data_IF_416165243595
#
_entry.id   IF_416165243595
#
_cell.length_a   1.000
_cell.length_b   1.000
_cell.length_c   1.000
_cell.angle_alpha   90.00
_cell.angle_beta   90.00
_cell.angle_gamma   90.00
#
_symmetry.space_group_name_H-M   'P 1'
#
loop_
_entity.id
_entity.type
_entity.pdbx_description
1 polymer ?
#
# COMPACT_ATOMS: atom_id res chain seq x y z
N UNK A 1 9.54 2.78 14.81
CA UNK A 1 8.74 1.71 14.84
C UNK A 1 8.25 1.31 13.12
N UNK A 2 7.53 0.38 12.78
CA UNK A 2 7.70 0.41 11.11
C UNK A 2 6.50 1.53 10.50
N UNK A 3 7.07 1.78 9.64
CA UNK A 3 6.12 3.33 8.98
C UNK A 3 5.03 2.58 8.14
N UNK A 4 3.91 2.57 8.09
CA UNK A 4 2.96 1.52 6.96
C UNK A 4 2.17 2.88 6.19
N UNK A 5 2.24 2.41 4.49
CA UNK A 5 1.42 3.07 3.78
C UNK A 5 0.42 1.34 3.41
N UNK A 6 -0.77 1.75 3.48
CA UNK A 6 -1.88 1.44 3.43
C UNK A 6 -2.42 1.28 2.29
N UNK A 7 -2.60 0.46 0.92
CA UNK A 7 -3.76 1.27 0.19
C UNK A 7 -4.74 -0.12 0.08
N UNK A 8 -5.58 0.27 -0.14
CA UNK A 8 -7.07 0.41 0.26
C UNK A 8 -7.54 0.48 1.66
N UNK A 9 -6.91 1.27 2.11
CA UNK A 9 -7.31 1.52 3.27
C UNK A 9 -8.91 2.06 3.55
N UNK A 10 -9.50 2.46 2.92
CA UNK A 10 -11.23 2.58 3.23
C UNK A 10 -11.90 1.31 3.37
N UNK A 11 -11.56 -0.33 2.52
CA UNK A 11 -12.30 -1.50 2.40
C UNK A 11 -12.33 -2.02 3.60
N UNK A 12 -13.14 -3.25 3.53
CA UNK A 12 -13.06 -3.73 4.99
C UNK A 12 -12.20 -4.33 5.12
N UNK A 13 -10.78 -5.13 4.34
CA UNK A 13 -9.74 -5.06 5.31
C UNK A 13 -8.70 -4.14 5.53
N UNK A 14 -9.05 -2.71 5.25
CA UNK A 14 -8.55 -1.39 5.40
C UNK A 14 -8.73 -1.47 6.86
N UNK A 15 -9.75 -1.39 7.00
CA UNK A 15 -10.32 -0.84 8.15
C UNK A 15 -10.21 -1.80 9.44
N UNK A 16 -9.78 -3.22 8.98
CA UNK A 16 -9.25 -4.14 9.96
C UNK A 16 -7.92 -4.04 10.20
N UNK A 17 -7.24 -4.17 9.27
CA UNK A 17 -5.66 -3.25 9.63
C UNK A 17 -5.32 -1.89 9.96
N UNK A 18 -6.34 -1.34 10.10
CA UNK A 18 -6.18 0.24 10.49
C UNK A 18 -6.13 -0.40 12.30
N UNK A 19 -7.18 -1.20 13.07
CA UNK A 19 -7.76 -1.56 13.83
C UNK A 19 -6.72 -2.38 14.44
N UNK A 20 -5.85 -3.12 13.95
CA UNK A 20 -4.59 -3.95 14.39
C UNK A 20 -3.29 -3.29 14.70
N UNK A 21 -2.79 -2.38 13.64
CA UNK A 21 -1.79 -1.32 14.27
C UNK A 21 -1.90 -0.35 15.46
N UNK A 22 -3.61 0.15 15.10
CA UNK A 22 -3.69 1.09 16.22
C UNK A 22 -3.20 0.36 17.42
N UNK A 23 -3.40 -0.60 18.10
CA UNK A 23 -3.47 -1.84 18.97
C UNK A 23 -2.02 -2.08 19.25
N UNK A 24 -0.88 -1.69 18.52
CA UNK A 24 0.67 -2.34 18.25
C UNK A 24 1.44 -0.94 18.81
N UNK A 25 2.18 -1.41 19.42
CA UNK A 25 3.72 -0.47 19.73
C UNK A 25 4.37 -0.19 18.64
N UNK A 26 4.91 -1.53 17.83
CA UNK A 26 6.23 -0.98 16.96
C UNK A 26 5.99 -1.35 15.48
N UNK A 27 4.58 -0.41 14.96
CA UNK A 27 4.29 -0.09 13.63
C UNK A 27 3.11 1.00 13.65
N UNK A 28 2.54 1.64 12.82
CA UNK A 28 2.16 2.62 12.57
C UNK A 28 1.50 2.92 10.97
N UNK A 29 0.56 3.33 11.14
CA UNK A 29 0.17 3.55 9.58
C UNK A 29 0.42 5.57 9.51
N UNK A 30 0.83 5.84 8.38
CA UNK A 30 1.55 6.97 8.00
C UNK A 30 0.43 7.83 6.92
N UNK A 31 0.24 6.80 6.43
CA UNK A 31 -0.59 7.36 5.07
C UNK A 31 -1.90 6.15 4.80
N UNK A 32 -2.96 6.36 4.08
CA UNK A 32 -3.82 5.61 3.20
C UNK A 32 -3.91 5.88 1.65
N UNK A 33 -4.02 4.71 1.31
CA UNK A 33 -4.53 4.83 -0.48
C UNK A 33 -5.69 4.45 -0.66
N UNK A 34 -6.66 4.87 -0.95
CA UNK A 34 -7.79 4.65 -1.61
C UNK A 34 -8.22 5.04 -2.94
N UNK A 35 -9.04 4.43 -4.22
CA UNK A 35 -9.74 5.12 -4.66
C UNK A 35 -10.88 5.98 -4.40
N UNK A 36 -11.81 5.35 -3.29
CA UNK A 36 -13.02 6.19 -3.00
C UNK A 36 -12.33 6.61 -1.31
N UNK A 37 -11.28 7.29 -1.49
CA UNK A 37 -10.99 8.10 0.06
C UNK A 37 -12.49 9.14 0.44
N UNK A 38 -12.92 8.69 1.89
CA UNK A 38 -13.74 9.30 2.31
C UNK A 38 -13.16 10.52 3.80
N UNK A 39 -13.63 11.21 4.11
CA UNK A 39 -13.27 12.42 5.16
C UNK A 39 -13.14 11.76 6.84
N UNK A 40 -13.64 10.44 6.63
CA UNK A 40 -13.48 9.51 7.82
C UNK A 40 -12.52 8.69 8.20
N UNK A 41 -11.48 8.50 7.32
CA UNK A 41 -10.09 8.08 7.75
C UNK A 41 -9.45 8.48 8.14
N UNK A 42 -9.80 7.99 10.13
CA UNK A 42 -9.57 8.40 11.10
C UNK A 42 -7.93 9.02 11.62
N UNK A 43 -7.16 8.47 11.42
CA UNK A 43 -5.76 8.70 12.20
C UNK A 43 -5.01 8.99 11.26
N UNK A 44 -4.51 9.13 9.91
CA UNK A 44 -3.89 8.79 9.33
C UNK A 44 -4.27 9.93 7.98
N UNK A 45 -3.71 10.82 7.17
CA UNK A 45 -4.10 11.21 6.17
C UNK A 45 -3.84 10.14 4.91
N UNK A 46 -4.92 10.34 4.11
CA UNK A 46 -5.90 9.36 3.09
C UNK A 46 -5.73 10.22 1.45
N UNK A 47 -5.03 9.64 0.60
CA UNK A 47 -4.87 9.77 -0.61
C UNK A 47 -5.89 9.10 -2.02
N UNK A 48 -6.27 9.83 -2.88
CA UNK A 48 -6.48 8.83 -4.01
C UNK A 48 -5.77 8.30 -4.61
N UNK A 49 -3.97 9.00 -4.69
CA UNK A 49 -3.45 8.08 -5.31
C UNK A 49 -1.91 7.64 -4.26
N UNK A 50 -1.31 6.54 -4.48
CA UNK A 50 -0.10 6.71 -4.19
C UNK A 50 0.85 7.78 -4.47
N UNK A 51 0.84 8.53 -5.27
CA UNK A 51 2.15 9.31 -6.13
C UNK A 51 1.96 10.35 -4.95
N UNK A 52 0.85 10.48 -5.00
CA UNK A 52 0.38 11.85 -4.00
C UNK A 52 1.21 11.50 -2.50
N UNK A 53 1.34 10.19 -1.79
CA UNK A 53 1.73 10.38 -0.40
C UNK A 53 3.45 11.43 -0.38
N UNK A 54 3.37 11.80 0.46
CA UNK A 54 4.08 12.63 0.80
C UNK A 54 5.15 12.12 2.07
N UNK A 55 4.28 11.12 2.85
CA UNK A 55 5.04 10.39 4.06
C UNK A 55 5.99 9.69 3.94
N UNK A 56 7.35 9.96 4.62
CA UNK A 56 8.03 8.87 4.55
C UNK A 56 7.57 7.28 4.60
N UNK A 57 7.66 6.30 4.75
CA UNK A 57 7.44 4.60 4.96
C UNK A 57 8.46 3.48 4.85
N UNK A 58 8.10 2.64 5.52
CA UNK A 58 9.05 1.76 5.72
C UNK A 58 8.71 0.43 4.36
N UNK A 59 7.76 0.35 4.09
CA UNK A 59 6.88 -0.63 3.77
C UNK A 59 5.30 -0.12 3.26
N UNK A 60 5.04 -1.25 2.23
CA UNK A 60 3.75 -0.58 1.32
C UNK A 60 2.61 -1.91 1.71
N UNK A 61 1.51 -2.08 1.99
CA UNK A 61 0.70 -3.12 2.42
C UNK A 61 -0.27 -2.83 1.29
N UNK A 62 -1.00 -3.95 0.63
CA UNK A 62 -1.78 -3.50 -0.54
C UNK A 62 -3.11 -4.54 -0.29
N UNK A 63 -3.93 -4.00 -0.31
CA UNK A 63 -5.63 -4.66 -0.29
C UNK A 63 -6.29 -3.48 -1.01
N UNK A 64 -5.62 -3.60 -2.11
CA UNK A 64 -6.28 -2.10 -3.23
C UNK A 64 -7.53 -3.39 -4.26
N UNK A 65 -6.92 -2.48 -5.51
CA UNK A 65 -7.55 -3.22 -6.59
C UNK A 65 -6.01 -3.53 -7.73
N UNK A 66 -6.12 -4.67 -8.47
CA UNK A 66 -5.50 -4.90 -9.33
C UNK A 66 -4.94 -3.64 -10.23
N UNK A 67 -5.82 -2.30 -10.65
CA UNK A 67 -5.28 -1.51 -11.26
C UNK A 67 -4.50 -0.61 -10.17
N UNK A 68 -4.27 -0.46 -9.19
CA UNK A 68 -2.81 0.24 -8.79
C UNK A 68 -1.87 -0.85 -8.61
N UNK A 69 -1.45 -1.73 -9.60
CA UNK A 69 -0.42 -2.61 -8.97
C UNK A 69 0.56 -1.65 -9.90
N UNK A 70 0.61 -1.15 -10.84
CA UNK A 70 1.75 0.02 -11.63
C UNK A 70 2.49 0.77 -10.80
N UNK A 71 1.20 1.82 -10.33
CA UNK A 71 1.22 2.70 -9.46
C UNK A 71 2.18 2.45 -8.34
N UNK A 72 2.25 1.13 -7.97
CA UNK A 72 2.50 1.15 -6.45
C UNK A 72 3.92 0.62 -6.65
N UNK A 73 4.10 -0.60 -7.58
CA UNK A 73 5.58 -0.64 -7.81
C UNK A 73 6.57 0.32 -8.32
N UNK A 74 5.92 1.32 -9.49
CA UNK A 74 7.04 2.69 -9.58
C UNK A 74 7.19 3.23 -8.73
N UNK A 75 6.11 3.52 -7.74
CA UNK A 75 6.36 4.46 -6.23
C UNK A 75 7.59 3.42 -5.36
N UNK A 76 7.85 2.71 -5.35
CA UNK A 76 8.15 1.46 -4.72
C UNK A 76 9.68 1.63 -5.00
N UNK A 77 9.63 1.47 -6.26
CA UNK A 77 11.05 1.94 -7.38
C UNK A 77 11.88 3.16 -6.94
N UNK A 78 11.06 4.19 -6.89
CA UNK A 78 11.46 5.55 -7.18
C UNK A 78 11.66 6.34 -5.54
N UNK A 79 11.04 5.50 -4.35
CA UNK A 79 11.66 5.78 -3.08
C UNK A 79 12.75 4.86 -2.83
N UNK A 80 13.52 3.91 -3.54
CA UNK A 80 14.60 3.11 -3.12
C UNK A 80 14.63 1.85 -2.46
N UNK A 81 13.17 1.41 -2.90
CA UNK A 81 12.79 -0.07 -3.14
C UNK A 81 12.49 -0.51 -2.06
N UNK A 82 11.29 0.46 -1.66
CA UNK A 82 10.30 0.08 -0.77
C UNK A 82 9.48 -1.40 -0.50
N UNK A 83 9.90 -2.29 0.49
CA UNK A 83 8.85 -3.64 0.09
C UNK A 83 7.61 -3.35 0.15
N UNK A 84 7.13 -4.36 -0.60
CA UNK A 84 5.85 -3.86 -0.89
C UNK A 84 4.85 -5.23 -0.55
N UNK A 85 3.55 -5.77 0.22
CA UNK A 85 3.47 -6.75 0.50
C UNK A 85 1.76 -6.73 -0.32
N UNK A 86 1.75 -7.30 -1.34
CA UNK A 86 0.73 -7.79 -1.86
C UNK A 86 -0.37 -8.12 -1.92
N UNK A 87 -1.36 -8.16 -1.40
CA UNK A 87 -2.19 -8.86 -0.77
C UNK A 87 -3.83 -8.69 -2.06
N UNK A 88 -3.77 -8.15 -2.52
CA UNK A 88 -4.87 -8.19 -3.87
C UNK A 88 -4.91 -9.48 -4.75
N UNK A 89 -6.00 -9.37 -5.14
CA UNK A 89 -6.06 -10.95 -6.27
C UNK A 89 -6.85 -10.47 -7.15
N UNK A 90 -6.74 -11.59 -8.54
CA UNK A 90 -7.47 -10.93 -9.79
C UNK A 90 -6.51 -10.12 -10.86
N UNK A 91 -5.18 -10.61 -10.56
CA UNK A 91 -4.19 -9.89 -11.42
C UNK A 91 -4.01 -10.51 -13.25
N UNK A 92 -4.43 -9.64 -13.93
CA UNK A 92 -4.08 -10.11 -15.56
C UNK A 92 -2.92 -11.04 -15.64
N UNK A 93 -2.80 -12.08 -17.10
CA UNK A 93 -1.73 -12.57 -17.61
C UNK A 93 -0.18 -11.15 -17.06
N UNK A 94 -0.56 -10.39 -17.75
CA UNK A 94 0.23 -9.58 -18.03
C UNK A 94 0.84 -8.39 -16.72
N UNK A 95 -0.25 -8.20 -16.00
CA UNK A 95 -0.32 -8.01 -14.36
C UNK A 95 1.09 -9.06 -14.20
N UNK A 96 0.87 -10.29 -13.71
CA UNK A 96 1.67 -10.70 -13.38
C UNK A 96 2.99 -11.21 -13.74
N UNK A 97 3.30 -10.83 -15.10
CA UNK A 97 4.57 -10.87 -15.55
C UNK A 97 4.95 -9.82 -14.99
N UNK A 98 4.19 -8.79 -15.22
CA UNK A 98 5.36 -7.13 -14.44
C UNK A 98 5.40 -7.60 -13.30
N UNK A 99 4.71 -7.97 -12.42
CA UNK A 99 4.79 -8.45 -10.72
C UNK A 99 6.29 -9.13 -10.85
N UNK A 100 6.33 -10.62 -11.42
CA UNK A 100 7.45 -11.35 -11.67
C UNK A 100 8.83 -10.69 -11.93
N UNK A 101 8.90 -9.83 -13.08
CA UNK A 101 9.97 -8.67 -13.20
C UNK A 101 10.46 -7.85 -12.14
N UNK A 102 9.45 -7.02 -11.63
CA UNK A 102 9.62 -6.42 -10.64
C UNK A 102 10.59 -7.37 -9.15
N UNK A 103 9.57 -8.63 -8.54
CA UNK A 103 10.62 -9.07 -7.83
C UNK A 103 11.78 -9.56 -7.64
N UNK A 104 12.76 -9.58 -8.80
CA UNK A 104 13.19 -9.63 -9.84
C UNK A 104 14.32 -8.81 -9.09
N UNK A 105 14.26 -7.43 -8.45
CA UNK A 105 14.92 -6.21 -7.97
C UNK A 105 14.60 -5.40 -7.14
N UNK A 106 13.17 -5.54 -6.92
CA UNK A 106 12.54 -5.17 -5.17
C UNK A 106 12.02 -6.13 -4.53
N UNK A 107 12.01 -6.06 -3.33
CA UNK A 107 11.21 -6.78 -2.25
C UNK A 107 9.77 -6.94 -2.39
N UNK A 108 9.54 -7.46 -3.13
CA UNK A 108 7.91 -7.85 -3.10
C UNK A 108 7.46 -9.57 -3.01
N UNK A 109 6.40 -9.38 -1.76
CA UNK A 109 5.83 -10.35 -1.18
C UNK A 109 4.48 -10.51 -1.45
#
# INVERSE_FOLDING_TARGET
MTRIILCGCCGKMGHFITQLVSERTDCEIVAGVDLNVNAQTASYPAYTSIDQVAEAADVIIDFSHPSLLTPILHYAAEKGGIPAVLCTTGYTAEQTAELTKASETQPIF
#
